data_IF_332888716528
#
_entry.id   IF_332888716528
#
_cell.length_a   1.000
_cell.length_b   1.000
_cell.length_c   1.000
_cell.angle_alpha   90.00
_cell.angle_beta   90.00
_cell.angle_gamma   90.00
#
_symmetry.space_group_name_H-M   'P 1'
#
loop_
_entity.id
_entity.type
_entity.pdbx_description
1 polymer ?
#
# COMPACT_ATOMS: atom_id res chain seq x y z
N UNK A 1 17.80 -25.94 5.93
CA UNK A 1 17.59 -24.86 5.64
C UNK A 1 19.40 -24.33 5.28
N UNK A 2 19.18 -23.57 3.95
CA UNK A 2 20.89 -23.42 3.86
C UNK A 2 21.27 -22.40 5.03
N UNK A 3 22.10 -22.42 5.37
CA UNK A 3 23.16 -21.85 6.77
C UNK A 3 23.29 -20.02 5.83
N UNK A 4 23.35 -19.99 4.88
CA UNK A 4 23.85 -18.05 4.00
C UNK A 4 22.07 -18.21 4.19
N UNK A 5 21.35 -18.86 4.18
CA UNK A 5 19.60 -18.19 4.22
C UNK A 5 19.42 -17.06 5.37
N UNK A 6 19.77 -18.06 6.41
CA UNK A 6 19.22 -17.90 7.48
C UNK A 6 20.38 -16.40 8.16
N UNK A 7 21.22 -16.54 7.73
CA UNK A 7 22.66 -15.39 8.08
C UNK A 7 21.83 -14.26 7.27
N UNK A 8 21.67 -14.04 6.18
CA UNK A 8 21.05 -13.00 5.25
C UNK A 8 19.67 -12.24 6.20
N UNK A 9 18.74 -13.41 6.36
CA UNK A 9 17.53 -13.00 6.82
C UNK A 9 18.31 -12.00 8.71
N UNK A 10 19.15 -12.96 9.08
CA UNK A 10 19.65 -12.00 10.47
C UNK A 10 20.16 -10.78 10.42
N UNK A 11 20.98 -10.52 9.39
CA UNK A 11 21.49 -9.36 8.63
C UNK A 11 20.44 -8.10 8.63
N UNK A 12 19.61 -8.75 7.72
CA UNK A 12 18.65 -7.86 6.87
C UNK A 12 17.68 -7.36 8.58
N UNK A 13 17.51 -8.22 9.32
CA UNK A 13 16.54 -7.63 10.36
C UNK A 13 17.18 -7.39 11.47
N UNK A 14 18.75 -7.74 11.87
CA UNK A 14 19.43 -7.08 12.69
C UNK A 14 19.66 -5.42 11.87
N UNK A 15 19.29 -4.97 10.87
CA UNK A 15 19.71 -3.96 10.02
C UNK A 15 18.61 -2.84 11.17
N UNK A 16 18.93 -1.19 11.22
CA UNK A 16 18.35 -0.34 11.72
C UNK A 16 18.06 0.84 10.94
N UNK A 17 18.47 0.52 9.64
CA UNK A 17 18.07 1.54 8.43
C UNK A 17 17.94 1.04 7.38
N UNK A 18 17.45 1.50 6.08
CA UNK A 18 16.71 0.86 5.02
C UNK A 18 17.78 0.94 4.22
N UNK A 19 18.78 1.83 4.83
CA UNK A 19 19.83 1.63 3.33
C UNK A 19 20.43 0.97 3.68
N UNK A 20 21.12 -0.01 5.15
CA UNK A 20 21.83 -0.64 5.09
C UNK A 20 21.34 -2.17 5.16
N UNK A 21 19.70 -2.09 5.05
CA UNK A 21 19.10 -3.54 5.13
C UNK A 21 18.65 -3.53 3.12
N UNK A 22 19.02 -2.51 2.80
CA UNK A 22 18.49 -2.87 0.77
C UNK A 22 19.48 -3.71 0.31
N UNK A 23 20.84 -3.17 0.40
CA UNK A 23 21.95 -3.81 -0.23
C UNK A 23 22.03 -5.10 0.24
N UNK A 24 22.03 -5.51 1.24
CA UNK A 24 21.65 -6.94 1.86
C UNK A 24 20.59 -7.85 1.46
N UNK A 25 19.33 -6.94 1.43
CA UNK A 25 18.30 -7.67 0.78
C UNK A 25 18.35 -8.28 -0.88
N UNK A 26 18.98 -6.80 -1.54
CA UNK A 26 19.44 -7.03 -3.00
C UNK A 26 20.55 -8.60 -3.26
N UNK A 27 21.84 -8.31 -2.18
CA UNK A 27 22.15 -9.61 -2.55
C UNK A 27 21.28 -10.89 -2.22
N UNK A 28 20.65 -11.07 -1.10
CA UNK A 28 19.90 -12.50 -0.93
C UNK A 28 19.00 -12.27 -2.29
N UNK A 29 18.41 -11.54 -3.29
CA UNK A 29 17.42 -11.28 -4.56
C UNK A 29 18.63 -12.16 -5.21
N UNK A 30 19.69 -11.80 -5.88
CA UNK A 30 20.75 -12.25 -6.38
C UNK A 30 21.34 -14.09 -6.28
N UNK A 31 21.44 -13.98 -4.77
CA UNK A 31 21.69 -15.24 -4.55
C UNK A 31 20.67 -16.40 -4.72
N UNK A 32 18.94 -15.72 -4.70
CA UNK A 32 18.54 -16.86 -5.19
C UNK A 32 17.71 -16.55 -6.79
N UNK A 33 18.25 -15.90 -7.65
CA UNK A 33 18.34 -15.97 -8.95
C UNK A 33 17.79 -14.83 -9.57
N UNK A 34 17.47 -13.66 -8.99
CA UNK A 34 16.71 -12.92 -9.15
C UNK A 34 17.94 -11.30 -9.22
N UNK A 35 17.99 -10.89 -10.37
CA UNK A 35 18.90 -9.86 -10.34
C UNK A 35 18.10 -8.40 -10.48
N UNK A 36 16.99 -8.35 -10.21
CA UNK A 36 16.11 -6.85 -10.01
C UNK A 36 15.10 -7.34 -8.83
N UNK A 37 15.22 -6.59 -8.03
CA UNK A 37 14.63 -6.28 -6.41
C UNK A 37 14.36 -4.74 -6.18
N UNK A 38 13.05 -4.71 -6.11
CA UNK A 38 12.94 -3.55 -5.49
C UNK A 38 11.77 -3.56 -4.25
N UNK A 39 11.67 -2.74 -3.31
CA UNK A 39 10.24 -2.37 -2.19
C UNK A 39 10.20 -1.07 -2.94
N UNK A 40 8.60 -0.82 -2.86
CA UNK A 40 7.45 -0.22 -2.64
C UNK A 40 6.67 -0.11 -1.74
N UNK A 41 6.56 1.23 -0.75
CA UNK A 41 5.57 1.42 0.03
C UNK A 41 4.63 2.44 -0.89
N UNK A 42 3.17 1.72 -0.48
CA UNK A 42 1.75 2.90 -1.01
C UNK A 42 0.91 2.93 -0.34
N UNK A 43 0.18 3.87 -0.28
CA UNK A 43 -0.92 3.76 0.68
C UNK A 43 -2.71 3.34 -0.39
N UNK A 44 -3.31 2.64 0.08
CA UNK A 44 -4.46 2.24 -0.93
C UNK A 44 -5.30 3.60 -0.53
N UNK A 45 -6.17 3.76 -1.79
CA UNK A 45 -7.02 4.75 -2.02
C UNK A 45 -6.66 5.99 -1.40
N UNK A 46 -5.44 6.66 -1.39
CA UNK A 46 -5.06 7.67 -1.53
C UNK A 46 -4.40 8.11 -2.71
N UNK A 47 -5.19 9.36 -3.20
CA UNK A 47 -4.91 9.84 -4.46
C UNK A 47 -3.00 10.58 -4.02
N UNK A 48 -3.18 11.27 -3.16
CA UNK A 48 -2.04 12.72 -2.47
C UNK A 48 -0.92 11.47 -1.91
N UNK A 49 -0.97 10.35 -1.34
CA UNK A 49 0.36 9.67 -1.25
C UNK A 49 1.23 9.64 -2.25
N UNK A 50 2.19 10.23 -2.05
CA UNK A 50 3.26 10.09 -2.74
C UNK A 50 4.09 8.50 -2.37
N UNK A 51 4.06 7.53 -2.96
CA UNK A 51 4.30 6.51 -2.91
C UNK A 51 6.36 6.56 -2.77
N UNK A 52 6.77 5.80 -2.09
CA UNK A 52 8.04 5.63 -1.64
C UNK A 52 8.76 4.27 -2.57
N UNK A 53 9.82 4.25 -2.83
CA UNK A 53 10.96 3.00 -3.38
C UNK A 53 11.99 3.41 -3.52
N UNK A 54 12.61 2.06 -3.29
CA UNK A 54 13.89 1.71 -3.27
C UNK A 54 14.02 0.68 -3.70
N UNK A 55 15.23 0.26 -4.93
CA UNK A 55 15.52 -0.56 -6.21
C UNK A 55 16.47 -0.36 -6.91
N UNK A 56 17.33 -1.66 -7.26
CA UNK A 56 18.39 -1.58 -8.25
C UNK A 56 18.10 -1.26 -9.49
N UNK A 57 16.66 -1.24 -10.32
CA UNK A 57 16.72 -1.17 -11.70
C UNK A 57 17.18 -0.12 -12.41
N UNK A 58 17.58 0.07 -13.95
CA UNK A 58 17.45 1.06 -14.04
C UNK A 58 17.67 2.52 -13.94
N UNK A 59 18.14 3.60 -14.23
CA UNK A 59 17.60 5.06 -14.22
C UNK A 59 16.32 5.22 -14.84
N UNK A 60 16.65 4.58 -16.57
CA UNK A 60 15.93 5.05 -17.10
C UNK A 60 14.10 4.34 -16.97
N UNK A 61 14.24 3.58 -16.78
CA UNK A 61 13.26 2.31 -16.06
C UNK A 61 12.50 3.25 -15.01
N UNK A 62 13.37 3.43 -14.23
CA UNK A 62 12.51 4.30 -12.99
C UNK A 62 12.04 5.55 -13.84
N UNK A 63 12.28 6.62 -14.28
CA UNK A 63 11.76 7.29 -15.18
C UNK A 63 10.89 7.11 -15.90
N UNK A 64 10.90 6.27 -17.06
CA UNK A 64 10.23 5.49 -17.75
C UNK A 64 8.20 5.65 -16.97
N UNK A 65 8.55 4.52 -15.89
CA UNK A 65 7.80 4.23 -14.79
C UNK A 65 7.15 5.19 -14.23
N UNK A 66 7.58 6.55 -13.39
CA UNK A 66 7.23 7.64 -12.97
C UNK A 66 6.21 7.90 -13.71
N UNK A 67 6.83 8.36 -15.17
CA UNK A 67 6.03 9.68 -16.33
C UNK A 67 4.85 8.78 -16.90
N UNK A 68 4.94 7.13 -17.23
CA UNK A 68 3.97 6.56 -17.90
C UNK A 68 2.85 5.79 -17.23
N UNK A 69 3.39 5.10 -16.27
CA UNK A 69 2.92 3.88 -15.77
C UNK A 69 2.66 4.29 -14.34
N UNK A 70 3.26 4.75 -13.74
CA UNK A 70 2.82 4.84 -11.84
C UNK A 70 1.47 4.93 -11.42
N UNK A 71 0.36 5.79 -12.29
CA UNK A 71 -0.84 5.81 -11.89
C UNK A 71 -1.73 4.22 -12.25
N UNK A 72 -1.41 3.76 -13.11
CA UNK A 72 -2.00 2.60 -13.83
C UNK A 72 -1.66 1.53 -13.43
N UNK A 73 -0.77 0.87 -12.71
CA UNK A 73 0.18 0.20 -12.32
C UNK A 73 -0.71 -0.90 -11.68
N UNK A 74 -0.58 -2.18 -12.89
CA UNK A 74 -1.55 -3.34 -12.24
C UNK A 74 -0.94 -3.90 -10.80
N UNK A 75 -0.05 -4.21 -10.52
CA UNK A 75 1.14 -4.74 -9.87
C UNK A 75 0.59 -4.00 -8.26
N UNK A 76 0.41 -2.88 -8.23
CA UNK A 76 -0.10 -2.35 -7.41
C UNK A 76 -1.20 -1.90 -6.75
N UNK A 77 -2.30 -2.10 -8.05
CA UNK A 77 -3.31 -1.99 -8.06
C UNK A 77 -3.88 -3.62 -7.41
N UNK A 78 -3.28 -4.92 -7.93
CA UNK A 78 -3.52 -6.18 -7.24
C UNK A 78 -3.19 -6.06 -5.73
N UNK A 79 -1.88 -5.39 -5.42
CA UNK A 79 -1.14 -5.97 -4.09
C UNK A 79 -2.17 -4.56 -3.01
N UNK A 80 -2.85 -3.55 -3.29
CA UNK A 80 -3.41 -3.04 -2.55
C UNK A 80 -5.18 -4.09 -2.01
N UNK A 81 -5.15 -5.07 -3.41
CA UNK A 81 -6.16 -5.33 -2.67
C UNK A 81 -6.36 -7.38 -2.30
N UNK A 82 -4.97 -8.18 -2.51
CA UNK A 82 -4.87 -9.07 -2.40
C UNK A 82 -2.98 -9.42 -1.38
N UNK A 83 -3.26 -10.45 -0.31
CA UNK A 83 -2.13 -10.87 0.26
C UNK A 83 -1.17 -11.94 -0.45
N UNK A 84 -1.70 -12.47 -1.93
CA UNK A 84 -1.24 -13.44 -2.36
C UNK A 84 -0.03 -12.65 -3.64
N UNK A 85 1.43 -13.17 -4.08
CA UNK A 85 2.09 -12.90 -4.89
C UNK A 85 1.58 -12.66 -6.26
N UNK A 86 1.57 -11.78 -6.92
CA UNK A 86 0.88 -11.14 -8.38
C UNK A 86 2.18 -11.72 -8.98
N UNK A 87 2.04 -12.75 -9.76
CA UNK A 87 3.10 -13.31 -11.12
C UNK A 87 3.27 -12.73 -12.14
N UNK A 88 4.37 -12.19 -12.28
CA UNK A 88 4.25 -11.36 -13.79
C UNK A 88 4.01 -12.31 -14.93
N UNK A 89 3.05 -12.13 -15.69
CA UNK A 89 2.93 -12.75 -17.13
C UNK A 89 1.95 -11.36 -18.09
N UNK A 90 2.06 -11.92 -19.25
CA UNK A 90 1.07 -11.63 -20.19
C UNK A 90 0.02 -11.16 -20.12
N UNK A 91 -0.89 -12.03 -19.71
CA UNK A 91 -2.05 -11.97 -19.27
C UNK A 91 -2.38 -11.74 -17.96
N UNK A 92 -1.21 -11.49 -17.14
CA UNK A 92 -1.57 -10.33 -15.86
C UNK A 92 -1.31 -8.72 -16.17
N UNK A 93 -0.81 -8.23 -16.99
CA UNK A 93 -0.51 -7.19 -18.06
C UNK A 93 -1.63 -7.06 -19.03
N UNK A 94 -2.86 -7.61 -18.79
CA UNK A 94 -3.46 -7.68 -20.32
C UNK A 94 -3.97 -5.99 -20.54
N UNK A 95 -3.94 -5.33 -19.63
CA UNK A 95 -5.08 -4.38 -19.40
C UNK A 95 -3.62 -2.85 -19.57
N UNK A 96 -2.76 -3.24 -19.66
CA UNK A 96 -1.09 -2.45 -19.60
C UNK A 96 -0.40 -2.97 -20.09
N UNK A 97 -0.55 -3.68 -21.86
CA UNK A 97 0.25 -4.09 -22.68
C UNK A 97 1.85 -3.04 -23.07
N UNK A 98 1.43 -1.84 -22.87
CA UNK A 98 2.62 -0.99 -23.10
C UNK A 98 3.69 -0.88 -22.24
N UNK A 99 3.41 -1.54 -20.80
CA UNK A 99 3.81 -1.53 -19.67
C UNK A 99 4.56 -2.66 -19.51
N UNK A 100 3.49 -4.05 -20.01
CA UNK A 100 4.74 -5.27 -20.11
C UNK A 100 5.55 -4.96 -20.99
N UNK A 101 5.52 -4.35 -22.47
CA UNK A 101 6.50 -4.27 -23.22
C UNK A 101 7.95 -3.60 -22.98
N UNK A 102 7.52 -2.57 -22.14
CA UNK A 102 8.59 -1.50 -21.48
C UNK A 102 9.09 -2.37 -20.38
N UNK A 103 9.23 -3.60 -19.87
CA UNK A 103 9.81 -4.31 -18.99
C UNK A 103 10.33 -5.41 -19.63
N UNK A 104 9.91 -6.05 -20.55
CA UNK A 104 10.84 -6.50 -21.54
C UNK A 104 11.60 -5.79 -22.32
N UNK A 105 11.45 -4.82 -22.65
CA UNK A 105 12.99 -4.06 -23.09
C UNK A 105 13.91 -3.63 -22.12
N UNK A 106 13.38 -3.99 -20.63
CA UNK A 106 14.37 -3.32 -19.33
C UNK A 106 14.90 -4.62 -19.05
N UNK A 107 14.46 -6.29 -19.91
CA UNK A 107 15.40 -7.16 -18.95
C UNK A 107 14.15 -7.77 -17.79
N UNK A 108 13.50 -7.39 -17.81
CA UNK A 108 12.74 -7.44 -16.40
C UNK A 108 11.76 -8.47 -16.40
N UNK A 109 11.73 -10.05 -17.27
CA UNK A 109 11.11 -10.23 -18.36
C UNK A 109 10.57 -11.62 -17.06
N UNK A 110 10.68 -11.80 -16.49
CA UNK A 110 10.10 -12.99 -15.39
C UNK A 110 10.28 -12.48 -14.00
N UNK A 111 8.77 -12.27 -13.16
CA UNK A 111 9.07 -12.00 -11.92
C UNK A 111 7.63 -12.22 -11.22
N UNK A 112 7.79 -11.71 -9.85
CA UNK A 112 6.76 -11.55 -8.88
C UNK A 112 6.77 -10.67 -7.76
N UNK A 113 5.48 -9.94 -7.52
CA UNK A 113 5.74 -8.90 -6.68
C UNK A 113 4.88 -9.57 -5.52
N UNK A 114 4.84 -9.34 -3.93
CA UNK A 114 4.16 -9.73 -2.93
C UNK A 114 3.99 -8.71 -2.16
N UNK A 115 2.94 -8.38 -1.36
CA UNK A 115 2.15 -8.00 -0.38
C UNK A 115 2.28 -7.91 0.91
N UNK A 116 2.92 -6.92 1.71
CA UNK A 116 2.58 -6.66 2.87
C UNK A 116 1.63 -5.91 3.60
N UNK A 117 0.63 -6.10 4.22
CA UNK A 117 -0.23 -4.91 4.78
C UNK A 117 -0.04 -4.79 6.05
N UNK A 118 0.16 -3.28 6.79
CA UNK A 118 0.34 -2.42 7.87
C UNK A 118 -1.18 -1.83 8.20
N UNK A 119 -2.17 -2.46 8.67
CA UNK A 119 -3.53 -2.06 8.74
C UNK A 119 -3.11 -0.69 9.96
N UNK A 120 -2.16 -0.83 10.88
CA UNK A 120 -1.72 0.22 11.17
C UNK A 120 -1.58 1.44 11.23
N UNK A 121 -0.89 1.20 9.84
CA UNK A 121 -0.53 2.65 9.03
C UNK A 121 -1.61 3.02 7.67
N UNK A 122 -2.13 2.60 7.37
CA UNK A 122 -3.06 1.88 5.64
C UNK A 122 -1.44 1.61 5.07
N UNK A 123 -0.80 1.15 5.44
CA UNK A 123 0.46 0.80 4.25
C UNK A 123 0.51 -0.22 3.45
N UNK A 124 0.82 -0.18 2.14
CA UNK A 124 1.08 -1.54 1.23
C UNK A 124 2.36 -1.71 0.84
N UNK A 125 3.43 -2.10 1.59
CA UNK A 125 4.53 -2.56 1.35
C UNK A 125 4.65 -3.79 0.19
N UNK A 126 5.48 -3.61 -0.69
CA UNK A 126 5.22 -4.39 -2.08
C UNK A 126 7.26 -4.65 -2.16
N UNK A 127 7.10 -6.17 -2.17
CA UNK A 127 8.62 -6.38 -2.99
C UNK A 127 8.54 -6.96 -4.07
N UNK A 128 9.31 -6.64 -5.13
CA UNK A 128 8.91 -7.05 -6.44
C UNK A 128 10.61 -7.56 -7.12
N UNK A 129 10.56 -8.63 -7.27
CA UNK A 129 11.76 -9.39 -8.01
C UNK A 129 11.46 -9.52 -9.25
N UNK A 130 12.28 -9.73 -10.33
CA UNK A 130 12.73 -9.77 -11.76
C UNK A 130 14.34 -10.28 -11.99
N UNK A 131 13.61 -10.89 -13.38
CA UNK A 131 15.34 -11.48 -14.16
C UNK A 131 14.84 -11.70 -15.40
N UNK A 132 15.72 -11.57 -15.98
CA UNK A 132 15.65 -11.22 -17.68
C UNK A 132 15.43 -12.86 -18.29
N UNK A 133 15.56 -14.61 -17.81
CA UNK A 133 15.41 -15.63 -18.54
C UNK A 133 15.01 -16.32 -16.98
N UNK A 134 14.49 -17.58 -17.74
CA UNK A 134 13.93 -18.40 -16.70
C UNK A 134 12.74 -18.17 -16.16
N UNK A 135 11.53 -18.75 -16.30
CA UNK A 135 10.24 -18.37 -15.66
C UNK A 135 10.20 -18.74 -14.36
N UNK A 136 9.15 -17.74 -13.15
CA UNK A 136 9.24 -18.35 -11.74
C UNK A 136 8.34 -19.67 -12.03
N UNK A 137 8.97 -20.43 -11.33
CA UNK A 137 8.32 -21.58 -10.92
C UNK A 137 7.25 -21.68 -9.33
N UNK A 138 5.92 -22.64 -9.54
CA UNK A 138 5.12 -22.06 -8.08
C UNK A 138 6.11 -23.08 -6.94
N UNK A 139 7.49 -24.11 -6.76
CA UNK A 139 7.81 -24.51 -5.77
C UNK A 139 8.86 -23.69 -5.67
N UNK A 140 9.41 -22.86 -7.10
CA UNK A 140 10.69 -21.39 -6.41
C UNK A 140 9.64 -20.45 -5.79
N UNK A 141 8.50 -20.23 -5.87
CA UNK A 141 7.79 -19.21 -5.22
C UNK A 141 7.16 -19.82 -3.88
N UNK A 142 7.04 -20.62 -3.90
CA UNK A 142 6.85 -21.80 -2.62
C UNK A 142 7.89 -21.46 -1.29
N UNK A 143 8.85 -21.78 -1.57
CA UNK A 143 10.37 -21.77 -1.09
C UNK A 143 11.10 -20.21 -0.87
N UNK A 144 10.70 -19.42 -1.42
CA UNK A 144 10.96 -17.99 -1.14
C UNK A 144 9.59 -17.21 -0.52
N UNK A 145 8.76 -17.76 -0.58
CA UNK A 145 7.28 -16.88 -0.09
C UNK A 145 7.88 -16.81 1.13
N UNK A 146 7.76 -17.83 2.17
CA UNK A 146 7.74 -17.47 4.15
C UNK A 146 9.13 -16.50 4.18
N UNK A 147 9.75 -16.93 3.57
CA UNK A 147 11.66 -15.85 4.01
C UNK A 147 11.42 -14.18 3.45
N UNK A 148 10.41 -14.05 2.41
CA UNK A 148 10.47 -13.08 1.78
C UNK A 148 9.50 -12.11 2.68
N UNK A 149 8.19 -12.79 2.74
CA UNK A 149 7.29 -12.07 3.57
C UNK A 149 7.78 -11.35 5.35
N UNK A 150 8.38 -12.56 5.68
CA UNK A 150 8.83 -12.18 7.19
C UNK A 150 10.35 -11.11 6.86
N UNK A 151 11.19 -11.12 5.64
CA UNK A 151 11.80 -9.80 5.06
C UNK A 151 11.11 -8.48 5.14
N UNK A 152 9.99 -8.78 4.23
CA UNK A 152 9.34 -7.39 3.68
C UNK A 152 8.50 -6.72 5.15
N UNK A 153 7.95 -7.48 5.83
CA UNK A 153 7.47 -7.04 7.17
C UNK A 153 8.46 -6.33 7.65
N UNK A 154 9.79 -6.59 8.22
CA UNK A 154 10.84 -6.07 8.79
C UNK A 154 11.05 -4.52 7.65
N UNK A 155 11.31 -4.87 6.75
CA UNK A 155 11.79 -3.67 6.16
C UNK A 155 10.52 -2.39 6.14
N UNK A 156 9.19 -2.94 5.59
CA UNK A 156 8.47 -2.14 6.17
C UNK A 156 8.49 -1.37 7.69
N UNK A 157 8.89 -1.64 8.45
CA UNK A 157 9.10 -0.98 9.82
C UNK A 157 10.20 -0.32 9.70
N UNK A 158 11.42 -0.58 8.95
CA UNK A 158 11.94 0.14 8.89
C UNK A 158 11.35 1.51 7.98
N UNK A 159 11.04 1.44 7.35
CA UNK A 159 10.48 2.43 6.17
C UNK A 159 9.69 3.71 7.21
N UNK A 160 8.99 3.20 8.25
CA UNK A 160 7.96 3.78 9.34
C UNK A 160 8.91 4.39 10.03
N UNK A 161 10.13 4.14 10.05
CA UNK A 161 11.18 4.84 11.49
C UNK A 161 12.10 5.48 10.29
N UNK A 162 12.05 5.13 9.38
CA UNK A 162 13.10 6.28 8.54
C UNK A 162 12.31 7.51 7.97
N UNK A 163 10.82 7.24 7.49
CA UNK A 163 9.92 8.77 7.26
C UNK A 163 8.54 8.83 8.12
N UNK A 164 9.34 8.69 9.29
CA UNK A 164 7.52 9.17 10.40
C UNK A 164 6.30 10.02 10.36
N UNK A 165 6.94 11.24 9.80
CA UNK A 165 5.88 12.14 9.40
C UNK A 165 4.90 11.70 7.86
N UNK A 166 6.02 11.59 6.83
CA UNK A 166 5.24 10.96 5.42
C UNK A 166 4.39 9.37 5.92
N UNK A 167 4.94 8.87 6.45
CA UNK A 167 4.53 7.66 6.51
C UNK A 167 3.23 7.22 7.80
N UNK A 168 3.03 8.07 8.94
CA UNK A 168 2.12 7.50 9.78
C UNK A 168 1.23 7.78 9.43
N UNK A 169 0.17 6.56 9.94
CA UNK A 169 -1.62 7.59 9.71
C UNK A 169 -1.86 8.53 10.45
N UNK A 170 -2.27 9.82 9.88
CA UNK A 170 -3.23 10.69 10.93
C UNK A 170 -3.74 10.37 12.04
N UNK A 171 -3.65 11.05 13.17
CA UNK A 171 -4.17 10.94 14.40
C UNK A 171 -6.01 10.55 14.05
N UNK A 172 -6.63 9.25 14.71
CA UNK A 172 -7.95 9.24 14.42
C UNK A 172 -8.93 10.46 14.47
N UNK A 173 -10.24 10.69 13.74
CA UNK A 173 -10.93 11.74 13.94
C UNK A 173 -11.91 12.01 15.08
N UNK A 174 -11.62 12.53 16.41
CA UNK A 174 -12.42 12.23 17.09
C UNK A 174 -13.51 12.67 17.05
N UNK A 175 -14.54 12.48 17.08
CA UNK A 175 -16.21 12.55 16.89
C UNK A 175 -16.89 12.88 18.29
N UNK A 176 -17.51 13.49 18.52
CA UNK A 176 -18.42 13.78 20.09
C UNK A 176 -19.50 12.69 19.60
N UNK A 177 -20.15 12.45 21.19
CA UNK A 177 -21.22 11.67 21.31
C UNK A 177 -22.28 11.78 20.02
N UNK A 178 -22.74 13.38 19.92
CA UNK A 178 -23.68 14.00 19.42
C UNK A 178 -23.17 13.82 17.59
N UNK A 179 -22.33 14.21 17.57
CA UNK A 179 -21.72 13.81 15.88
C UNK A 179 -21.42 12.33 16.20
N UNK A 180 -21.34 11.65 16.38
CA UNK A 180 -21.54 9.93 16.39
C UNK A 180 -22.84 9.54 15.92
N UNK A 181 -24.12 9.97 16.84
CA UNK A 181 -25.46 10.01 16.53
C UNK A 181 -26.05 10.48 15.29
N UNK A 182 -25.42 11.71 15.36
CA UNK A 182 -25.76 12.63 13.37
C UNK A 182 -25.29 11.44 12.19
N UNK A 183 -24.29 11.01 12.29
CA UNK A 183 -23.07 10.87 11.29
C UNK A 183 -24.18 9.42 10.99
N UNK A 184 -24.60 8.90 11.76
CA UNK A 184 -25.34 6.98 12.04
C UNK A 184 -26.55 7.35 11.10
N UNK A 185 -27.53 8.30 11.78
CA UNK A 185 -28.62 8.67 10.83
C UNK A 185 -28.09 9.34 9.72
N UNK A 186 -27.69 9.98 9.16
CA UNK A 186 -27.10 10.13 8.02
C UNK A 186 -26.61 9.37 7.44
N UNK A 187 -25.96 8.25 8.03
CA UNK A 187 -25.64 7.33 6.72
C UNK A 187 -27.24 6.22 6.34
N UNK A 188 -28.31 6.29 7.16
CA UNK A 188 -29.26 5.84 6.92
C UNK A 188 -30.13 6.87 6.07
N UNK A 189 -29.69 7.56 5.60
CA UNK A 189 -30.36 8.50 4.90
C UNK A 189 -31.30 9.81 5.26
N UNK A 190 -31.11 9.98 6.31
CA UNK A 190 -31.81 10.94 7.26
C UNK A 190 -31.84 12.35 6.79
N UNK A 191 -32.50 13.15 6.66
CA UNK A 191 -32.32 14.82 6.36
C UNK A 191 -32.19 14.98 7.47
N UNK A 192 -31.56 16.38 7.61
CA UNK A 192 -31.38 16.72 8.87
C UNK A 192 -32.27 17.70 9.67
N UNK A 193 -33.86 17.64 9.14
CA UNK A 193 -35.08 18.05 9.54
C UNK A 193 -35.70 16.42 10.57
N UNK A 194 -35.71 15.15 10.03
CA UNK A 194 -35.30 14.08 10.24
C UNK A 194 -34.80 13.75 11.86
N UNK A 195 -33.37 14.11 11.30
CA UNK A 195 -32.91 13.63 12.61
C UNK A 195 -32.86 14.72 13.47
N UNK A 196 -33.54 16.04 13.38
CA UNK A 196 -33.84 16.86 14.56
C UNK A 196 -34.78 15.78 15.46
N UNK A 197 -35.83 15.52 14.74
CA UNK A 197 -36.94 15.19 15.46
C UNK A 197 -36.42 13.95 16.53
N UNK A 198 -36.12 12.83 15.38
CA UNK A 198 -35.36 12.05 15.91
C UNK A 198 -34.69 12.04 17.76
N UNK A 199 -33.78 12.97 17.31
CA UNK A 199 -32.79 13.57 18.80
C UNK A 199 -32.93 14.69 19.40
N UNK A 200 -34.66 15.02 18.55
CA UNK A 200 -35.15 16.25 19.99
C UNK A 200 -34.31 17.24 19.90
N UNK A 201 -33.49 17.76 18.52
CA UNK A 201 -33.24 19.59 18.80
C UNK A 201 -33.63 19.79 17.36
N UNK A 202 -33.45 21.21 17.45
CA UNK A 202 -33.39 22.09 16.17
C UNK A 202 -32.75 21.64 14.85
N UNK A 203 -33.38 21.14 13.96
CA UNK A 203 -32.45 21.50 12.72
C UNK A 203 -31.15 22.12 12.23
N UNK A 204 -30.95 23.24 12.70
CA UNK A 204 -29.76 24.13 12.20
C UNK A 204 -28.84 23.94 13.35
N UNK A 205 -29.32 22.76 14.53
CA UNK A 205 -28.38 22.32 15.60
C UNK A 205 -27.52 21.16 14.91
N UNK A 206 -28.53 20.08 13.80
CA UNK A 206 -27.88 19.19 13.06
C UNK A 206 -27.28 19.60 12.50
N UNK A 207 -27.63 20.97 11.23
CA UNK A 207 -26.48 21.27 10.12
C UNK A 207 -25.19 21.80 10.89
N UNK A 208 -25.32 21.93 12.33
CA UNK A 208 -24.11 22.90 12.52
C UNK A 208 -23.33 21.62 12.51
N UNK A 209 -23.67 20.56 13.65
CA UNK A 209 -22.97 19.27 13.54
C UNK A 209 -22.29 18.30 12.56
N UNK A 210 -23.29 18.48 11.52
CA UNK A 210 -22.96 18.09 10.24
C UNK A 210 -21.43 18.75 9.16
N UNK A 211 -21.53 19.79 9.23
CA UNK A 211 -20.51 21.19 9.16
C UNK A 211 -19.57 20.62 10.21
N UNK A 212 -19.06 20.38 11.27
CA UNK A 212 -18.21 20.00 11.74
C UNK A 212 -17.61 18.96 11.33
N UNK A 213 -18.61 17.72 10.92
CA UNK A 213 -18.19 16.58 10.81
C UNK A 213 -17.33 16.37 9.22
N UNK A 214 -18.34 17.52 8.52
CA UNK A 214 -17.39 17.58 7.08
C UNK A 214 -15.87 18.09 7.56
N UNK A 215 -15.76 19.01 7.91
CA UNK A 215 -14.46 20.08 8.49
C UNK A 215 -13.59 18.88 8.80
N UNK A 216 -14.13 18.31 9.85
CA UNK A 216 -13.52 17.29 10.45
C UNK A 216 -12.34 15.97 9.85
N UNK A 217 -13.46 15.54 8.72
CA UNK A 217 -12.83 14.32 7.85
C UNK A 217 -12.45 15.09 6.51
N UNK A 218 -12.19 16.55 5.99
CA UNK A 218 -11.71 17.10 5.18
C UNK A 218 -12.23 16.55 3.85
N UNK A 219 -14.07 16.67 4.30
CA UNK A 219 -14.57 16.20 3.06
C UNK A 219 -15.79 17.75 2.40
N UNK A 220 -16.37 17.36 1.00
CA UNK A 220 -16.47 18.26 0.50
C UNK A 220 -17.68 18.69 0.45
N UNK A 221 -18.67 17.60 1.96
CA UNK A 221 -20.02 17.15 1.55
C UNK A 221 -20.55 16.14 2.11
N UNK A 222 -21.91 16.39 2.57
CA UNK A 222 -22.31 15.08 4.01
C UNK A 222 -21.93 14.10 3.38
N UNK A 223 -22.25 13.52 2.32
CA UNK A 223 -22.30 11.79 1.81
C UNK A 223 -20.71 11.93 1.85
N UNK A 224 -19.52 12.63 1.52
CA UNK A 224 -18.11 12.32 1.90
C UNK A 224 -17.49 12.44 3.24
N UNK A 225 -18.53 13.03 4.14
CA UNK A 225 -18.27 12.78 5.58
C UNK A 225 -18.60 11.59 5.85
N UNK A 226 -19.80 11.15 5.84
CA UNK A 226 -20.04 9.90 5.42
C UNK A 226 -19.53 8.68 5.21
N UNK A 227 -18.67 8.66 4.20
CA UNK A 227 -18.04 8.04 3.68
C UNK A 227 -17.16 7.91 4.11
N UNK A 228 -16.19 9.07 4.65
CA UNK A 228 -14.94 9.07 5.47
C UNK A 228 -15.25 8.59 6.72
N UNK A 229 -16.46 9.04 7.55
CA UNK A 229 -16.79 8.26 8.63
C UNK A 229 -16.86 7.13 8.71
N UNK A 230 -17.31 6.26 8.02
CA UNK A 230 -17.43 4.76 7.36
C UNK A 230 -16.03 3.96 7.22
N UNK A 231 -15.35 4.58 6.27
CA UNK A 231 -13.86 3.94 6.53
C UNK A 231 -13.29 4.23 7.63
N UNK A 232 -13.49 5.52 8.37
CA UNK A 232 -12.53 5.56 9.76
C UNK A 232 -13.64 4.43 10.92
N UNK A 233 -14.48 3.53 10.63
CA UNK A 233 -14.78 2.42 11.63
C UNK A 233 -15.84 3.12 12.71
N UNK A 234 -16.41 4.56 11.93
CA UNK A 234 -17.55 4.99 13.00
C UNK A 234 -18.99 4.40 12.74
N UNK A 235 -19.33 3.72 11.40
CA UNK A 235 -20.24 3.02 11.14
C UNK A 235 -20.70 2.11 10.88
#
# INVERSE_FOLDING_TARGET
MERWKESQIEQITRAKEIDNAFPILRNFANNIGFQYCGIKVSRPGTTSFKPFFINNFTPAWNEEYQNNFSANDPITEYCHKSMLPFLWSRKAFSKTPLMWSALQNHRMEHGWSQPFHDEKNDLCCTISLARPYCEVFALELYDQYGVLQYVLQHLCALFLIAFPPMLAKPPPVRLSIRELEIVKLCALGKTAWEIGQILNVAERTVNYHIKNLITKFNACNKMSAVIAASKAGYL
#
